data_IF_462037408165
#
_entry.id   IF_462037408165
#
_cell.length_a   1.000
_cell.length_b   1.000
_cell.length_c   1.000
_cell.angle_alpha   90.00
_cell.angle_beta   90.00
_cell.angle_gamma   90.00
#
_symmetry.space_group_name_H-M   'P 1'
#
loop_
_entity.id
_entity.type
_entity.pdbx_description
1 polymer ?
#
# COMPACT_ATOMS: atom_id res chain seq x y z
N UNK A 1 -21.10 -0.87 19.27
CA UNK A 1 -20.52 -1.93 18.11
C UNK A 1 -21.52 -2.85 17.99
N UNK A 2 -22.27 -3.31 16.65
CA UNK A 2 -22.99 -4.25 16.15
C UNK A 2 -22.26 -5.34 15.91
N UNK A 3 -21.98 -6.84 16.96
CA UNK A 3 -21.31 -7.89 16.43
C UNK A 3 -22.00 -8.25 14.86
N UNK A 4 -20.50 -8.32 14.32
CA UNK A 4 -20.74 -9.05 12.54
C UNK A 4 -20.65 -10.32 13.11
N UNK A 5 -22.12 -10.82 12.57
CA UNK A 5 -22.41 -12.39 12.80
C UNK A 5 -21.50 -12.73 11.59
N UNK A 6 -20.53 -13.98 12.04
CA UNK A 6 -19.63 -14.81 10.83
C UNK A 6 -20.65 -15.35 10.34
N UNK A 7 -21.03 -15.74 9.43
CA UNK A 7 -22.08 -16.42 8.23
C UNK A 7 -21.36 -17.27 7.39
N UNK A 8 -21.00 -19.09 7.97
CA UNK A 8 -20.67 -19.56 7.55
C UNK A 8 -21.46 -20.30 6.28
N UNK A 9 -20.78 -20.41 5.15
CA UNK A 9 -21.47 -20.91 3.85
C UNK A 9 -20.83 -22.59 3.51
N UNK A 10 -21.19 -23.46 3.84
CA UNK A 10 -21.29 -24.86 3.24
C UNK A 10 -21.15 -24.71 1.65
N UNK A 11 -20.29 -25.61 1.12
CA UNK A 11 -20.78 -25.90 -0.29
C UNK A 11 -20.25 -27.68 -0.11
N UNK A 12 -21.23 -28.71 0.08
CA UNK A 12 -21.03 -30.02 0.55
C UNK A 12 -20.98 -30.74 -0.97
N UNK A 13 -21.03 -30.25 -2.31
CA UNK A 13 -21.40 -31.08 -3.95
C UNK A 13 -19.84 -30.44 -4.07
N UNK A 14 -19.21 -31.94 -4.33
CA UNK A 14 -18.45 -32.32 -4.84
C UNK A 14 -18.00 -32.28 -6.49
N UNK A 15 -17.05 -30.44 -6.60
CA UNK A 15 -17.56 -29.97 -7.87
C UNK A 15 -16.43 -29.49 -8.49
N UNK A 16 -15.64 -29.99 -9.77
CA UNK A 16 -14.35 -29.70 -9.97
C UNK A 16 -14.34 -28.65 -10.20
N UNK A 17 -13.52 -27.07 -9.51
CA UNK A 17 -13.64 -25.59 -10.13
C UNK A 17 -13.07 -25.80 -11.66
N UNK A 18 -13.71 -24.72 -12.41
CA UNK A 18 -13.48 -24.12 -13.45
C UNK A 18 -12.16 -23.66 -13.89
N UNK A 19 -11.65 -24.02 -14.87
CA UNK A 19 -10.26 -23.80 -15.32
C UNK A 19 -10.09 -22.43 -14.85
N UNK A 20 -10.66 -21.24 -15.41
CA UNK A 20 -10.38 -19.39 -14.99
C UNK A 20 -10.18 -19.16 -13.28
N UNK A 21 -11.11 -20.09 -12.77
CA UNK A 21 -11.28 -19.89 -10.82
C UNK A 21 -9.76 -20.86 -10.68
N UNK A 22 -8.98 -21.96 -11.26
CA UNK A 22 -7.88 -22.16 -10.76
C UNK A 22 -6.72 -21.05 -11.09
N UNK A 23 -6.93 -20.63 -12.50
CA UNK A 23 -6.14 -19.74 -13.24
C UNK A 23 -6.11 -18.01 -12.52
N UNK A 24 -7.26 -17.91 -11.84
CA UNK A 24 -7.47 -17.04 -11.05
C UNK A 24 -6.54 -16.75 -9.70
N UNK A 25 -6.86 -17.94 -9.20
CA UNK A 25 -6.30 -18.29 -8.23
C UNK A 25 -4.67 -18.48 -8.29
N UNK A 26 -3.95 -18.82 -9.26
CA UNK A 26 -2.50 -19.06 -9.54
C UNK A 26 -2.08 -17.79 -9.70
N UNK A 27 -2.90 -16.75 -10.38
CA UNK A 27 -2.74 -15.50 -10.51
C UNK A 27 -2.53 -14.71 -9.55
N UNK A 28 -3.57 -14.73 -8.32
CA UNK A 28 -2.98 -14.26 -7.23
C UNK A 28 -2.21 -14.55 -6.07
N UNK A 29 -1.48 -15.99 -6.36
CA UNK A 29 -0.58 -16.48 -5.29
C UNK A 29 0.83 -16.14 -6.46
N UNK A 30 0.88 -15.62 -7.63
CA UNK A 30 1.64 -15.35 -8.25
C UNK A 30 2.21 -14.29 -7.94
N UNK A 31 0.83 -13.12 -7.86
CA UNK A 31 0.83 -11.39 -7.35
C UNK A 31 1.79 -11.59 -5.90
N UNK A 32 1.03 -12.09 -5.08
CA UNK A 32 1.87 -12.38 -3.53
C UNK A 32 3.31 -12.48 -3.52
N UNK A 33 3.85 -13.51 -4.57
CA UNK A 33 5.27 -13.62 -4.24
C UNK A 33 5.65 -12.51 -4.95
N UNK A 34 5.02 -11.67 -6.23
CA UNK A 34 5.74 -10.79 -6.50
C UNK A 34 5.76 -9.66 -5.58
N UNK A 35 4.59 -9.37 -4.84
CA UNK A 35 4.52 -8.57 -3.77
C UNK A 35 5.57 -8.12 -2.24
N UNK A 36 5.55 -9.77 -2.14
CA UNK A 36 6.77 -10.26 -1.46
C UNK A 36 8.03 -9.95 -2.05
N UNK A 37 8.95 -9.97 -3.13
CA UNK A 37 9.61 -10.47 -3.93
C UNK A 37 10.41 -8.88 -4.10
N UNK A 38 9.12 -7.78 -4.07
CA UNK A 38 9.32 -6.18 -4.27
C UNK A 38 9.30 -5.83 -2.39
N UNK A 39 8.90 -6.20 -2.22
CA UNK A 39 9.03 -5.69 -0.31
C UNK A 39 10.65 -5.99 0.03
N UNK A 40 10.73 -7.23 -0.30
CA UNK A 40 11.86 -7.79 0.27
C UNK A 40 13.48 -6.63 -0.80
N UNK A 41 13.24 -6.49 -2.06
CA UNK A 41 14.49 -5.63 -2.71
C UNK A 41 13.91 -4.30 -2.63
N UNK A 42 13.04 -3.56 -2.20
CA UNK A 42 12.86 -2.17 -2.28
C UNK A 42 12.41 -1.90 -0.54
N UNK A 43 12.31 -2.30 0.35
CA UNK A 43 12.10 -1.45 1.55
C UNK A 43 12.91 -2.16 2.61
N UNK A 44 13.19 -1.66 3.95
CA UNK A 44 14.11 -1.80 4.70
C UNK A 44 13.26 -2.71 5.87
N UNK A 45 14.54 -2.84 6.84
CA UNK A 45 13.13 -3.16 8.20
C UNK A 45 12.36 -2.46 8.64
N UNK A 46 12.62 -0.64 8.49
CA UNK A 46 11.65 0.15 8.91
C UNK A 46 10.53 0.16 8.30
N UNK A 47 10.40 -0.07 7.00
CA UNK A 47 9.41 0.01 6.09
C UNK A 47 9.69 1.30 5.04
N UNK A 48 10.81 1.34 5.40
CA UNK A 48 11.63 2.59 4.19
C UNK A 48 11.74 2.21 2.92
N UNK A 49 11.32 2.84 1.84
CA UNK A 49 11.39 2.42 0.46
C UNK A 49 12.11 3.04 -0.44
N UNK A 50 13.71 2.04 -0.37
CA UNK A 50 15.39 2.47 -0.72
C UNK A 50 15.36 2.48 -2.36
N UNK A 51 14.41 2.42 -2.76
CA UNK A 51 14.40 2.63 -4.32
C UNK A 51 14.53 3.55 -5.51
N UNK A 52 14.45 4.79 -4.56
CA UNK A 52 14.47 6.23 -4.58
C UNK A 52 15.30 7.11 -3.67
N UNK A 53 16.53 7.15 -4.66
CA UNK A 53 17.51 8.20 -3.62
C UNK A 53 17.16 9.68 -4.19
N UNK A 54 16.29 9.98 -4.60
CA UNK A 54 15.49 11.57 -5.13
C UNK A 54 13.88 10.59 -4.94
N UNK A 55 13.50 11.53 -3.74
CA UNK A 55 11.52 11.40 -3.59
C UNK A 55 11.23 11.91 -4.31
N UNK A 56 10.09 11.40 -5.32
CA UNK A 56 9.30 11.56 -6.03
C UNK A 56 9.87 12.70 -7.15
N UNK A 57 11.23 12.74 -7.04
CA UNK A 57 11.59 13.93 -8.02
C UNK A 57 11.49 15.39 -7.45
N UNK A 58 10.16 16.60 -8.15
CA UNK A 58 9.29 17.26 -7.76
C UNK A 58 7.87 16.95 -8.01
N UNK A 59 7.87 15.69 -7.70
CA UNK A 59 6.08 15.07 -7.46
C UNK A 59 5.74 15.35 -5.80
N UNK A 60 5.96 14.31 -5.35
CA UNK A 60 5.86 14.50 -4.11
C UNK A 60 6.04 13.14 -3.48
N UNK A 61 5.67 12.54 -1.55
CA UNK A 61 5.46 11.13 -1.62
C UNK A 61 4.46 10.75 -1.90
N UNK A 62 3.26 10.64 -2.66
CA UNK A 62 2.90 9.55 -3.20
C UNK A 62 3.43 8.46 -4.13
N UNK A 63 4.21 9.03 -5.22
CA UNK A 63 5.10 8.12 -6.01
C UNK A 63 5.35 6.84 -4.89
N UNK A 64 5.85 7.35 -4.00
CA UNK A 64 6.30 5.88 -3.63
C UNK A 64 5.20 5.24 -3.07
N UNK A 65 4.45 5.89 -2.28
CA UNK A 65 3.49 4.96 -1.65
C UNK A 65 2.27 4.16 -2.49
N UNK A 66 2.32 4.90 -3.58
CA UNK A 66 1.56 4.33 -4.78
C UNK A 66 2.02 2.58 -5.41
N UNK A 67 3.43 2.62 -5.31
CA UNK A 67 3.64 1.03 -5.62
C UNK A 67 3.12 0.02 -4.54
N UNK A 68 2.09 0.33 -3.35
CA UNK A 68 1.56 -0.46 -2.36
C UNK A 68 -0.35 -0.03 -2.61
N UNK A 69 -0.56 0.45 -3.42
CA UNK A 69 -1.79 0.94 -3.50
C UNK A 69 -2.72 -0.01 -3.57
N UNK A 70 -2.72 -1.10 -4.33
CA UNK A 70 -3.61 -2.31 -4.71
C UNK A 70 -3.14 -3.46 -3.82
N UNK A 71 -2.07 -3.90 -3.00
CA UNK A 71 -2.06 -4.43 -1.96
C UNK A 71 -3.08 -5.02 -1.05
N UNK A 72 -3.90 -3.84 -0.52
CA UNK A 72 -4.69 -4.41 0.29
C UNK A 72 -6.07 -4.75 -0.50
N UNK A 73 -6.12 -4.39 -1.80
CA UNK A 73 -7.15 -5.22 -2.43
C UNK A 73 -6.63 -6.51 -2.84
N UNK A 74 -5.75 -6.43 -3.52
CA UNK A 74 -5.19 -7.79 -3.37
C UNK A 74 -5.31 -9.03 -2.31
N UNK A 75 -5.28 -8.42 -1.03
CA UNK A 75 -5.39 -9.35 0.04
C UNK A 75 -6.90 -9.46 0.54
N UNK A 76 -7.78 -8.72 0.22
CA UNK A 76 -8.96 -9.22 0.24
C UNK A 76 -9.57 -9.80 -0.84
N UNK A 77 -9.16 -9.97 -2.30
CA UNK A 77 -9.32 -10.64 -3.08
C UNK A 77 -8.75 -12.24 -3.11
N UNK A 78 -8.10 -12.76 -1.66
CA UNK A 78 -7.80 -13.73 -1.45
C UNK A 78 -6.36 -13.87 -1.51
N UNK A 79 -5.88 -12.75 -1.19
CA UNK A 79 -4.07 -12.67 -1.20
C UNK A 79 -3.49 -13.61 0.06
N UNK A 80 -2.04 -13.48 0.50
CA UNK A 80 -1.63 -13.97 1.48
C UNK A 80 -1.97 -12.67 2.12
N UNK A 81 -2.30 -13.34 3.74
CA UNK A 81 -2.38 -12.58 5.07
C UNK A 81 -0.96 -11.50 5.04
N UNK A 82 0.08 -12.12 5.20
CA UNK A 82 1.23 -11.52 4.92
C UNK A 82 1.20 -10.10 4.34
N UNK A 83 0.26 -10.12 3.48
CA UNK A 83 0.74 -8.69 2.49
C UNK A 83 -0.08 -7.28 3.56
N UNK A 84 -0.65 -7.37 4.14
CA UNK A 84 -1.64 -6.46 4.88
C UNK A 84 -0.77 -6.08 6.21
N UNK A 85 0.74 -7.20 6.75
CA UNK A 85 2.01 -6.77 7.61
C UNK A 85 2.67 -6.03 6.40
N UNK A 86 2.81 -6.59 5.81
CA UNK A 86 3.83 -5.66 4.65
C UNK A 86 3.43 -4.33 4.46
N UNK A 87 2.24 -4.05 3.55
CA UNK A 87 1.24 -2.81 3.94
C UNK A 87 1.76 -1.84 4.69
N UNK A 88 1.25 -2.40 6.57
CA UNK A 88 0.94 -1.59 7.77
C UNK A 88 2.15 -1.19 7.95
N UNK A 89 3.59 -1.96 7.51
CA UNK A 89 5.20 -1.71 7.52
C UNK A 89 6.09 -0.66 7.09
N UNK A 90 5.14 -0.45 5.63
CA UNK A 90 5.39 0.42 4.51
C UNK A 90 4.68 1.73 5.02
N UNK A 91 3.15 1.45 5.49
CA UNK A 91 2.78 2.87 5.57
C UNK A 91 3.07 3.58 6.84
N UNK A 92 3.88 2.79 8.00
CA UNK A 92 4.34 3.63 9.11
C UNK A 92 5.84 3.68 8.36
N UNK A 93 6.41 2.93 7.91
CA UNK A 93 7.37 3.60 7.44
C UNK A 93 7.90 4.80 6.66
N UNK A 94 6.62 4.54 5.55
CA UNK A 94 6.21 6.03 4.33
C UNK A 94 6.17 7.18 5.81
N UNK A 95 5.11 7.45 6.56
CA UNK A 95 4.36 8.24 7.20
C UNK A 95 6.04 8.74 8.28
N UNK A 96 7.21 7.91 8.68
CA UNK A 96 8.20 8.62 9.39
C UNK A 96 9.23 8.92 8.55
N UNK A 97 9.38 8.35 6.83
CA UNK A 97 10.12 8.40 6.47
C UNK A 97 10.57 9.87 5.74
N UNK A 98 8.99 10.06 5.19
CA UNK A 98 8.62 11.21 4.51
C UNK A 98 8.45 12.44 5.87
N UNK A 99 8.05 12.29 6.97
CA UNK A 99 7.99 13.03 7.80
C UNK A 99 9.64 13.97 8.06
N UNK A 100 10.23 13.11 8.18
CA UNK A 100 11.76 13.01 8.32
C UNK A 100 12.81 13.67 7.67
N UNK A 101 12.00 13.13 6.22
CA UNK A 101 12.80 13.01 4.73
C UNK A 101 12.96 14.97 4.73
N UNK A 102 14.26 15.60 4.46
CA UNK A 102 14.49 16.90 4.28
C UNK A 102 15.29 17.16 2.73
N UNK A 103 15.03 17.61 2.16
CA UNK A 103 15.86 18.35 0.92
C UNK A 103 15.70 19.71 0.48
N UNK A 104 16.47 20.13 0.08
CA UNK A 104 16.47 21.63 -0.52
C UNK A 104 16.52 21.93 -1.92
N UNK A 105 16.74 20.75 -2.47
CA UNK A 105 16.48 20.82 -4.03
C UNK A 105 14.74 20.66 -4.62
N UNK A 106 14.14 20.33 -4.04
CA UNK A 106 12.82 20.27 -3.73
C UNK A 106 12.38 21.51 -2.53
N UNK A 107 11.33 22.39 -2.99
CA UNK A 107 11.18 23.83 -2.07
C UNK A 107 10.19 23.61 -0.66
N UNK A 108 9.37 22.59 -1.21
CA UNK A 108 7.97 21.93 -0.53
C UNK A 108 9.03 20.76 0.53
N UNK A 109 9.62 20.42 0.04
CA UNK A 109 10.39 19.19 1.37
C UNK A 109 11.80 19.91 2.48
N UNK A 110 11.37 21.54 2.58
CA UNK A 110 12.27 22.31 3.28
C UNK A 110 12.00 21.46 4.54
N UNK A 111 10.87 21.49 5.18
CA UNK A 111 9.83 21.16 6.65
C UNK A 111 9.67 19.68 6.54
N UNK A 112 9.90 18.68 5.64
CA UNK A 112 9.40 17.10 5.86
C UNK A 112 8.49 17.57 4.56
N UNK A 113 7.71 16.25 4.12
CA UNK A 113 7.02 16.08 2.76
C UNK A 113 5.33 16.33 3.22
N UNK A 114 5.57 16.01 4.17
CA UNK A 114 4.05 15.82 4.91
C UNK A 114 3.83 17.62 5.80
N UNK A 115 2.94 18.17 5.24
CA UNK A 115 2.80 19.62 5.41
C UNK A 115 1.93 19.94 6.23
N UNK A 116 1.65 21.36 7.25
CA UNK A 116 1.01 21.58 7.99
C UNK A 116 -0.01 22.52 6.96
N UNK A 117 0.93 23.40 6.28
CA UNK A 117 0.27 24.54 4.93
C UNK A 117 1.19 24.13 3.81
N UNK A 118 -0.54 24.17 2.92
CA UNK A 118 0.03 23.42 0.98
C UNK A 118 0.25 24.42 0.43
N UNK A 119 1.63 24.55 -0.15
CA UNK A 119 1.86 26.12 -1.28
C UNK A 119 0.73 25.69 -2.34
N UNK A 120 0.91 27.26 -2.77
CA UNK A 120 -0.51 27.23 -3.76
C UNK A 120 0.00 26.25 -4.97
N UNK A 121 -1.10 25.44 -5.35
CA UNK A 121 -0.98 24.67 -6.37
C UNK A 121 -0.87 23.14 -6.82
N UNK A 122 0.04 22.59 -6.16
CA UNK A 122 1.17 21.38 -6.27
C UNK A 122 0.37 20.53 -5.37
N UNK A 123 0.76 20.42 -4.53
CA UNK A 123 0.67 19.53 -3.56
C UNK A 123 -0.70 18.93 -3.51
N UNK A 124 -2.44 19.09 -3.85
CA UNK A 124 -3.39 18.71 -3.34
C UNK A 124 -3.59 17.35 -4.42
N UNK A 125 -3.09 17.63 -5.42
CA UNK A 125 -3.28 16.48 -6.18
C UNK A 125 -2.14 15.06 -5.92
N UNK A 126 -1.11 15.54 -5.64
CA UNK A 126 -0.33 14.10 -5.10
C UNK A 126 -0.13 14.50 -3.43
N UNK A 127 -1.28 14.92 -2.43
CA UNK A 127 -1.53 13.65 -1.27
C UNK A 127 -2.87 13.31 -1.83
N UNK A 128 -3.67 13.77 -2.41
CA UNK A 128 -4.92 12.95 -2.78
C UNK A 128 -4.86 11.75 -3.20
N UNK A 129 -3.42 11.34 -3.73
CA UNK A 129 -3.24 10.28 -4.63
C UNK A 129 -2.64 9.52 -3.65
N UNK A 130 -1.77 9.92 -3.00
CA UNK A 130 -1.41 9.28 -1.35
C UNK A 130 -2.68 8.47 -0.65
N UNK A 131 -3.15 10.25 -0.24
CA UNK A 131 -5.10 9.59 0.35
C UNK A 131 -5.74 8.41 0.32
N UNK A 132 -5.45 7.93 -1.45
CA UNK A 132 -6.11 7.27 -2.01
C UNK A 132 -5.51 5.64 -1.34
N UNK A 133 -4.41 5.56 -0.89
CA UNK A 133 -3.70 4.40 -0.44
C UNK A 133 -4.36 4.25 0.87
N UNK A 134 -3.90 5.51 1.54
CA UNK A 134 -4.43 5.23 3.04
C UNK A 134 -6.03 5.04 3.16
N UNK A 135 -6.95 5.35 2.26
CA UNK A 135 -7.88 4.95 2.29
C UNK A 135 -8.39 3.67 2.27
N UNK A 136 -7.73 2.77 0.85
CA UNK A 136 -7.78 1.75 0.85
C UNK A 136 -7.62 0.61 2.02
N UNK A 137 -5.79 0.88 2.89
CA UNK A 137 -5.58 0.06 3.60
C UNK A 137 -6.48 0.14 5.14
N UNK A 138 -7.11 1.88 5.17
CA UNK A 138 -8.25 2.28 6.63
C UNK A 138 -9.39 1.10 6.12
N UNK A 139 -9.78 1.07 5.07
CA UNK A 139 -10.97 0.35 4.74
C UNK A 139 -10.67 -1.44 5.18
N UNK A 140 -9.34 -1.96 4.73
CA UNK A 140 -9.55 -3.26 4.66
C UNK A 140 -8.96 -3.72 5.83
N UNK A 141 -7.85 -3.07 6.61
CA UNK A 141 -7.41 -3.05 8.29
C UNK A 141 -8.13 -1.62 8.87
N UNK A 142 -9.54 -2.09 9.65
CA UNK A 142 -10.40 -0.85 10.61
C UNK A 142 -9.68 -0.88 11.92
N UNK A 143 -8.20 -1.85 12.65
CA UNK A 143 -8.65 -1.93 13.29
C UNK A 143 -7.83 -1.09 14.12
#
# INVERSE_FOLDING_TARGET
MKSLTKKTIAIDTPTPPPAWALLEWELIRNQDRACEAFFDHYFDERGYLECIPRWGGNDGPDDAIENLVNWPVLYVLGGADELMGMCRLAWEGHLRQYTEARTVEVPFCRDGMYYREFPVMFDWVHNGEGLTTFNLHGLMDPS
#
